data_IF_873615893466
#
_entry.id   IF_873615893466
#
_cell.length_a   1.000
_cell.length_b   1.000
_cell.length_c   1.000
_cell.angle_alpha   90.00
_cell.angle_beta   90.00
_cell.angle_gamma   90.00
#
_symmetry.space_group_name_H-M   'P 1'
#
loop_
_entity.id
_entity.type
_entity.pdbx_description
1 polymer ?
#
# COMPACT_ATOMS: atom_id res chain seq x y z
N UNK A 1 23.19 20.45 16.60
CA UNK A 1 22.97 18.67 17.14
C UNK A 1 22.74 18.70 15.73
N UNK A 2 23.68 17.69 15.21
CA UNK A 2 23.68 17.14 13.96
C UNK A 2 22.12 16.27 13.85
N UNK A 3 21.29 16.91 12.82
CA UNK A 3 20.30 15.83 12.17
C UNK A 3 21.15 15.02 11.26
N UNK A 4 20.49 13.70 11.96
CA UNK A 4 21.22 12.50 11.41
C UNK A 4 19.70 11.38 10.90
N UNK A 5 20.04 11.69 8.98
CA UNK A 5 18.69 11.10 8.50
C UNK A 5 18.99 9.23 9.05
N UNK A 6 17.57 9.45 8.49
CA UNK A 6 17.56 7.98 9.63
C UNK A 6 16.54 7.29 8.23
N UNK A 7 16.84 5.86 7.92
CA UNK A 7 15.35 5.25 7.32
C UNK A 7 15.23 3.89 8.24
N UNK A 8 14.04 3.48 8.64
CA UNK A 8 13.58 2.24 9.46
C UNK A 8 12.65 1.83 8.67
N UNK A 9 13.03 0.05 8.51
CA UNK A 9 12.07 -0.89 7.70
C UNK A 9 11.07 -0.78 8.98
N UNK A 10 9.87 -1.15 8.49
CA UNK A 10 8.70 -1.33 9.17
C UNK A 10 7.54 -1.95 8.99
N UNK A 11 6.67 -3.11 9.47
CA UNK A 11 5.81 -3.51 8.78
C UNK A 11 4.68 -2.55 8.47
N UNK A 12 3.78 -2.91 7.04
CA UNK A 12 2.51 -2.02 6.76
C UNK A 12 1.87 -1.96 8.56
N UNK A 13 0.97 -0.64 8.76
CA UNK A 13 0.46 -0.79 9.91
C UNK A 13 -1.22 -1.57 9.42
N UNK A 14 -1.61 -1.80 8.53
CA UNK A 14 -2.96 -2.80 8.42
C UNK A 14 -2.37 -4.44 8.48
N UNK A 15 -1.17 -4.39 8.59
CA UNK A 15 -0.39 -5.65 8.54
C UNK A 15 -0.78 -6.41 10.22
N UNK A 16 -1.24 -7.68 10.62
CA UNK A 16 -0.86 -8.25 11.60
C UNK A 16 0.60 -8.89 11.52
N UNK A 17 1.50 -8.18 12.31
CA UNK A 17 2.87 -9.31 12.42
C UNK A 17 4.07 -9.27 11.47
N UNK A 18 3.63 -8.44 10.19
CA UNK A 18 3.97 -8.36 9.28
C UNK A 18 3.39 -9.51 8.10
N UNK A 19 2.49 -10.21 8.12
CA UNK A 19 1.56 -10.82 7.43
C UNK A 19 1.12 -9.93 6.40
N UNK A 20 0.56 -10.94 5.09
CA UNK A 20 0.26 -10.39 3.95
C UNK A 20 -1.42 -9.62 3.75
N UNK A 21 -1.79 -8.92 3.63
CA UNK A 21 -3.00 -8.14 4.06
C UNK A 21 -4.00 -8.68 2.68
N UNK A 22 -5.13 -9.40 2.95
CA UNK A 22 -6.21 -10.06 1.89
C UNK A 22 -7.11 -8.86 1.86
N UNK A 23 -6.97 -8.47 0.14
CA UNK A 23 -8.13 -7.39 -0.42
C UNK A 23 -9.74 -7.82 -0.32
N UNK A 24 -10.38 -7.58 0.98
CA UNK A 24 -11.93 -8.11 1.05
C UNK A 24 -12.98 -6.83 -0.10
N UNK A 25 -12.31 -6.04 0.01
CA UNK A 25 -13.21 -4.69 -0.64
C UNK A 25 -13.11 -4.76 -2.14
N UNK A 26 -14.15 -4.79 -2.44
CA UNK A 26 -14.48 -4.68 -4.05
C UNK A 26 -15.09 -3.40 -4.63
N UNK A 27 -14.96 -2.43 -3.57
CA UNK A 27 -15.83 -0.69 -3.95
C UNK A 27 -14.67 -0.04 -3.14
N UNK A 28 -14.95 1.36 -3.73
CA UNK A 28 -14.15 2.64 -2.12
C UNK A 28 -15.62 2.47 -1.25
N UNK A 29 -15.12 2.64 -0.22
CA UNK A 29 -13.68 2.54 0.41
C UNK A 29 -13.42 1.26 0.40
N UNK A 30 -11.49 0.97 0.14
CA UNK A 30 -10.75 -0.19 0.07
C UNK A 30 -10.25 -0.56 1.56
N UNK A 31 -9.95 -1.71 1.52
CA UNK A 31 -9.28 -2.51 2.79
C UNK A 31 -8.05 -1.56 2.88
N UNK A 32 -8.27 -1.13 4.22
CA UNK A 32 -7.00 -0.21 4.71
C UNK A 32 -5.80 -1.09 4.42
N UNK A 33 -4.12 -0.99 3.91
CA UNK A 33 -3.33 -1.70 3.63
C UNK A 33 -2.18 -0.70 4.79
N UNK A 34 -2.42 0.56 4.57
CA UNK A 34 -1.25 0.83 5.38
C UNK A 34 -1.85 2.78 5.94
N UNK A 35 -1.56 3.35 7.56
CA UNK A 35 -1.51 4.79 7.47
C UNK A 35 -0.79 4.88 7.81
N UNK A 36 -0.25 5.98 6.86
CA UNK A 36 0.95 6.66 7.10
C UNK A 36 1.28 7.67 7.89
N UNK A 37 2.50 7.71 8.64
CA UNK A 37 3.48 9.04 9.18
C UNK A 37 2.29 9.80 9.93
N UNK A 38 1.87 10.58 11.31
CA UNK A 38 0.88 11.50 11.39
C UNK A 38 2.15 13.19 10.90
N UNK A 39 1.60 14.13 10.51
CA UNK A 39 1.67 15.32 10.63
C UNK A 39 2.48 15.88 9.06
N UNK A 40 3.16 17.11 8.93
CA UNK A 40 3.35 17.31 7.58
C UNK A 40 4.39 17.83 7.69
N UNK A 41 5.83 17.30 8.72
CA UNK A 41 6.92 17.80 9.06
C UNK A 41 7.69 17.52 7.79
N UNK A 42 8.44 18.37 7.00
CA UNK A 42 9.20 18.39 5.70
C UNK A 42 9.97 17.20 6.39
N UNK A 43 10.65 15.88 5.80
CA UNK A 43 12.05 14.84 6.00
C UNK A 43 10.81 14.04 6.80
N UNK A 44 9.57 14.08 7.07
CA UNK A 44 9.33 12.78 7.75
C UNK A 44 8.28 12.07 7.07
N UNK A 45 8.44 11.09 6.37
CA UNK A 45 7.62 10.39 5.50
C UNK A 45 7.68 8.48 5.45
N UNK A 46 6.48 8.24 5.59
CA UNK A 46 6.69 6.31 5.27
C UNK A 46 7.11 6.52 3.36
N UNK A 47 7.97 5.42 2.70
CA UNK A 47 8.34 5.64 1.90
C UNK A 47 7.22 3.72 1.90
N UNK A 48 6.48 3.78 0.83
CA UNK A 48 5.68 2.38 0.90
C UNK A 48 6.00 1.57 -0.14
N UNK A 49 6.64 -0.14 0.19
CA UNK A 49 7.02 -0.63 -1.20
C UNK A 49 5.47 -1.61 -1.36
N UNK A 50 4.77 -1.81 -2.33
CA UNK A 50 3.80 -3.08 -1.97
C UNK A 50 4.44 -3.72 -3.17
N UNK A 51 3.69 -5.30 -3.07
CA UNK A 51 3.37 -6.44 -3.96
C UNK A 51 2.17 -6.84 -3.96
N UNK A 52 1.18 -7.46 -5.11
CA UNK A 52 0.44 -8.12 -4.69
C UNK A 52 0.42 -9.90 -5.56
N UNK A 53 -0.17 -10.30 -4.64
CA UNK A 53 -0.43 -11.89 -5.60
C UNK A 53 -1.81 -12.07 -5.60
N UNK A 54 -2.44 -12.63 -7.06
CA UNK A 54 -3.52 -12.95 -7.07
C UNK A 54 -4.05 -14.90 -7.09
N UNK A 55 -4.45 -14.93 -6.39
CA UNK A 55 -4.94 -16.16 -5.58
C UNK A 55 -5.88 -17.14 -6.61
N UNK A 56 -6.98 -16.17 -7.48
CA UNK A 56 -7.76 -16.49 -8.80
C UNK A 56 -6.81 -17.44 -9.77
N UNK A 57 -8.04 -17.63 -10.34
CA UNK A 57 -8.68 -18.71 -11.45
C UNK A 57 -8.04 -17.85 -12.98
N UNK A 58 -7.83 -16.25 -12.77
CA UNK A 58 -8.46 -15.24 -14.02
C UNK A 58 -7.47 -14.31 -13.18
N UNK A 59 -7.02 -13.48 -13.96
CA UNK A 59 -6.49 -12.10 -13.78
C UNK A 59 -7.29 -11.01 -13.31
N UNK A 60 -6.96 -10.19 -12.02
CA UNK A 60 -7.67 -9.74 -11.32
C UNK A 60 -7.94 -7.94 -11.43
N UNK A 61 -8.45 -7.06 -11.84
CA UNK A 61 -7.96 -5.74 -11.20
C UNK A 61 -7.68 -5.64 -9.85
N UNK A 62 -6.79 -4.44 -9.53
CA UNK A 62 -6.78 -4.57 -8.30
C UNK A 62 -6.60 -2.76 -8.42
N UNK A 63 -7.51 -2.19 -7.07
CA UNK A 63 -7.07 -0.47 -7.64
C UNK A 63 -6.85 -0.20 -5.86
N UNK A 64 -5.65 0.51 -6.12
CA UNK A 64 -4.77 1.44 -5.12
C UNK A 64 -5.90 2.85 -4.83
N UNK A 65 -6.14 3.19 -3.38
CA UNK A 65 -6.27 4.78 -3.02
C UNK A 65 -4.96 5.03 -2.52
N UNK A 66 -4.67 6.18 -2.99
CA UNK A 66 -3.17 6.59 -2.31
C UNK A 66 -2.99 7.94 -1.97
N UNK A 67 -3.67 7.70 -0.62
CA UNK A 67 -4.28 8.94 0.32
C UNK A 67 -5.28 9.81 -0.47
N UNK A 68 -6.04 9.47 -0.85
CA UNK A 68 -7.09 9.92 -1.30
C UNK A 68 -8.18 8.73 -2.30
N UNK A 69 -9.34 9.01 -2.56
CA UNK A 69 -9.90 8.13 -3.67
C UNK A 69 -10.58 9.23 -4.76
N UNK A 70 -10.03 10.26 -5.36
CA UNK A 70 -10.22 11.10 -6.48
C UNK A 70 -9.49 10.61 -7.27
N UNK A 71 -10.51 10.20 -8.82
CA UNK A 71 -10.06 9.75 -9.98
C UNK A 71 -9.59 11.12 -10.88
N UNK A 72 -8.53 11.24 -11.14
CA UNK A 72 -7.15 10.80 -10.91
C UNK A 72 -6.45 10.56 -10.87
N UNK A 73 -6.46 11.79 -9.46
CA UNK A 73 -5.45 12.42 -8.74
C UNK A 73 -4.51 11.06 -7.20
N UNK A 74 -5.52 10.26 -7.32
CA UNK A 74 -5.15 9.13 -6.21
C UNK A 74 -5.32 7.80 -6.67
N UNK A 75 -6.08 7.48 -7.68
CA UNK A 75 -6.31 6.33 -8.20
C UNK A 75 -5.34 5.77 -9.14
N UNK A 76 -4.77 4.65 -8.54
CA UNK A 76 -3.48 3.68 -9.05
C UNK A 76 -4.14 2.71 -9.24
N UNK A 77 -4.64 1.67 -10.75
CA UNK A 77 -5.17 0.65 -11.18
C UNK A 77 -3.83 -0.17 -11.82
N UNK A 78 -3.99 -1.85 -11.63
CA UNK A 78 -3.35 -2.63 -12.12
C UNK A 78 -3.61 -3.89 -12.39
N UNK A 79 -3.68 -5.03 -13.16
CA UNK A 79 -4.47 -5.92 -13.55
C UNK A 79 -3.08 -7.05 -12.82
N UNK A 80 -3.58 -7.92 -11.90
CA UNK A 80 -2.58 -8.78 -11.71
C UNK A 80 -2.65 -10.36 -11.87
N UNK A 81 -1.96 -10.73 -12.83
CA UNK A 81 -2.16 -12.00 -13.54
C UNK A 81 -2.54 -13.19 -12.15
N UNK A 82 -2.70 -13.91 -12.78
CA UNK A 82 -3.15 -15.27 -11.62
C UNK A 82 -2.28 -16.34 -11.73
N UNK A 83 -1.83 -16.62 -10.70
CA UNK A 83 -0.97 -17.57 -10.33
C UNK A 83 0.72 -16.66 -10.67
N UNK A 84 1.07 -15.51 -11.31
CA UNK A 84 2.15 -14.85 -11.57
C UNK A 84 3.19 -14.38 -10.08
N UNK A 85 3.04 -15.28 -9.05
CA UNK A 85 3.81 -14.66 -7.71
C UNK A 85 3.41 -13.79 -7.25
N UNK A 86 4.02 -12.60 -7.13
CA UNK A 86 4.64 -11.49 -6.22
C UNK A 86 4.38 -10.29 -7.47
N UNK A 87 3.76 -9.36 -7.65
CA UNK A 87 3.67 -8.30 -8.73
C UNK A 87 4.14 -7.59 -7.85
N UNK A 88 5.41 -6.03 -8.15
CA UNK A 88 5.13 -4.51 -8.08
C UNK A 88 3.60 -3.98 -8.09
N UNK A 89 3.33 -3.11 -7.19
CA UNK A 89 2.14 -2.41 -6.99
C UNK A 89 2.48 -0.75 -7.00
N UNK A 90 3.01 -0.65 -5.63
CA UNK A 90 3.66 0.51 -5.36
C UNK A 90 5.39 0.56 -5.33
N UNK A 91 6.01 1.03 -5.91
CA UNK A 91 7.82 1.21 -5.62
C UNK A 91 8.16 2.15 -5.13
N UNK A 92 7.67 1.75 -4.05
CA UNK A 92 8.75 2.95 -3.17
C UNK A 92 8.32 4.39 -3.18
N UNK A 93 6.38 5.02 -3.13
CA UNK A 93 6.32 6.52 -3.12
C UNK A 93 6.18 6.98 -1.58
N UNK A 94 5.98 7.58 -1.08
CA UNK A 94 5.91 8.64 -0.20
C UNK A 94 4.30 9.09 0.08
N UNK A 95 4.27 9.09 1.51
CA UNK A 95 3.05 9.31 1.74
C UNK A 95 3.34 9.91 3.66
N UNK A 96 2.61 10.58 3.77
CA UNK A 96 2.50 11.12 5.07
C UNK A 96 1.25 11.89 5.24
N UNK A 97 1.47 12.68 6.84
CA UNK A 97 -0.09 13.36 7.47
C UNK A 97 -1.49 12.61 7.90
N UNK A 98 -0.69 11.06 8.50
CA UNK A 98 -2.23 10.31 8.72
C UNK A 98 -2.88 9.68 7.22
N UNK A 99 -2.60 10.34 6.04
CA UNK A 99 -3.25 9.66 4.62
C UNK A 99 -3.20 8.09 4.97
N UNK A 100 -4.10 7.34 3.76
CA UNK A 100 -4.29 6.20 4.28
C UNK A 100 -4.19 5.38 2.56
N UNK A 101 -3.07 4.66 2.39
CA UNK A 101 -3.50 3.91 1.37
C UNK A 101 -4.80 2.53 1.88
N UNK A 102 -5.56 2.63 0.57
CA UNK A 102 -6.16 1.46 0.44
C UNK A 102 -6.11 0.56 -0.60
N UNK A 103 -7.06 -0.60 -0.52
CA UNK A 103 -7.38 -1.29 -1.98
C UNK A 103 -8.45 -1.85 -2.16
N UNK A 104 -8.98 -1.95 -2.78
CA UNK A 104 -10.03 -3.18 -3.86
C UNK A 104 -9.54 -3.27 -5.16
N UNK A 105 -10.26 -4.93 -5.08
CA UNK A 105 -9.89 -5.57 -6.11
C UNK A 105 -11.65 -5.74 -6.92
N UNK A 106 -11.67 -6.09 -8.26
CA UNK A 106 -12.75 -6.67 -9.04
C UNK A 106 -13.60 -7.92 -8.70
N UNK A 107 -12.43 -8.76 -7.71
CA UNK A 107 -13.19 -9.64 -6.89
C UNK A 107 -12.88 -9.93 -5.73
N UNK A 108 -13.37 -10.15 -4.46
CA UNK A 108 -13.33 -9.91 -3.45
C UNK A 108 -12.29 -11.54 -2.80
N UNK A 109 -11.30 -11.04 -1.82
CA UNK A 109 -10.65 -12.12 -0.99
C UNK A 109 -10.10 -13.41 -1.73
N UNK A 110 -9.02 -12.45 -3.11
CA UNK A 110 -8.56 -13.44 -3.72
C UNK A 110 -7.43 -12.62 -4.46
N UNK A 111 -6.79 -11.28 -4.58
CA UNK A 111 -5.98 -10.62 -4.16
C UNK A 111 -5.24 -10.20 -2.88
N UNK A 112 -3.68 -10.68 -2.83
CA UNK A 112 -3.59 -10.20 -1.38
C UNK A 112 -1.93 -9.26 -1.33
N UNK A 113 -2.07 -8.75 -0.47
CA UNK A 113 -0.73 -7.33 -0.70
C UNK A 113 -0.08 -7.90 0.47
N UNK A 114 1.11 -7.55 0.05
CA UNK A 114 2.76 -7.45 0.98
C UNK A 114 3.47 -6.20 0.68
N UNK A 115 3.79 -6.13 1.93
CA UNK A 115 5.23 -4.98 1.90
C UNK A 115 5.73 -4.72 3.41
N UNK A 116 5.98 -3.65 2.96
CA UNK A 116 6.69 -2.74 4.54
C UNK A 116 6.74 -1.32 3.93
N UNK A 117 7.42 -0.35 5.14
CA UNK A 117 7.74 0.86 4.87
C UNK A 117 9.13 1.02 5.00
N UNK A 118 9.76 2.37 4.90
CA UNK A 118 10.81 2.87 5.41
C UNK A 118 10.18 4.37 6.44
N UNK A 119 10.80 4.20 7.41
CA UNK A 119 9.87 5.10 8.11
C UNK A 119 11.20 5.84 7.55
N UNK A 120 11.02 7.21 7.36
CA UNK A 120 12.43 8.27 6.83
C UNK A 120 11.96 9.48 8.23
N UNK A 121 13.48 9.55 8.22
CA UNK A 121 13.49 11.37 8.75
C UNK A 121 15.10 11.66 8.52
N UNK A 122 14.95 12.98 8.02
CA UNK A 122 16.21 13.63 7.39
C UNK A 122 16.96 15.07 8.20
#
# INVERSE_FOLDING_TARGET
>A
MSSSSSAVKRKLSGSTDGKAIKVAATTTPGTTIHTAVSGTTAGTYDEIWLWAFNSHTADVLLTIEYGGATDPDNIIEVTIPFQSGLVPVIPGLILQNSLVVKAFAAVADVVTLVGYVNSITD
#
